data_IF_801262839703
#
_entry.id   IF_801262839703
#
_cell.length_a   1.000
_cell.length_b   1.000
_cell.length_c   1.000
_cell.angle_alpha   90.00
_cell.angle_beta   90.00
_cell.angle_gamma   90.00
#
_symmetry.space_group_name_H-M   'P 1'
#
loop_
_entity.id
_entity.type
_entity.pdbx_description
1 polymer ?
#
# COMPACT_ATOMS: atom_id res chain seq x y z
N UNK A 1 -4.98 9.91 22.74
CA UNK A 1 -4.24 10.44 21.37
C UNK A 1 -5.21 9.84 20.58
N UNK A 2 -5.38 10.64 19.57
CA UNK A 2 -5.99 9.48 18.03
C UNK A 2 -5.61 10.38 16.83
N UNK A 3 -4.78 9.27 15.91
CA UNK A 3 -3.91 9.05 14.98
C UNK A 3 -5.07 9.09 13.79
N UNK A 4 -5.12 9.78 12.36
CA UNK A 4 -6.17 9.94 11.46
C UNK A 4 -4.79 10.09 10.33
N UNK A 5 -4.93 8.91 9.14
CA UNK A 5 -4.74 8.74 7.90
C UNK A 5 -5.69 9.67 6.79
N UNK A 6 -5.36 10.78 6.57
CA UNK A 6 -5.71 11.68 5.85
C UNK A 6 -5.63 11.18 4.27
N UNK A 7 -4.10 10.89 4.12
CA UNK A 7 -3.77 10.96 2.50
C UNK A 7 -2.60 9.30 2.72
N UNK A 8 -2.76 8.74 1.38
CA UNK A 8 -1.64 7.84 1.49
C UNK A 8 -0.52 7.95 -0.09
N UNK A 9 0.34 8.45 -0.29
CA UNK A 9 0.79 8.96 -1.61
C UNK A 9 1.77 7.47 -2.06
N UNK A 10 1.92 6.06 -2.83
CA UNK A 10 2.68 5.08 -3.01
C UNK A 10 3.25 5.71 -4.32
N UNK A 11 4.68 5.41 -4.29
CA UNK A 11 6.01 5.62 -5.66
C UNK A 11 6.51 4.45 -5.61
N UNK A 12 6.23 4.22 -6.74
CA UNK A 12 7.22 2.66 -6.86
C UNK A 12 6.85 1.69 -6.24
N UNK A 13 5.80 1.34 -5.39
CA UNK A 13 5.45 0.76 -4.60
C UNK A 13 5.01 -0.49 -4.82
N UNK A 14 5.60 -1.88 -4.55
CA UNK A 14 5.14 -3.18 -5.07
C UNK A 14 3.81 -3.20 -5.82
N UNK A 15 4.27 -2.84 -7.06
CA UNK A 15 3.61 -2.72 -8.36
C UNK A 15 3.23 -1.90 -9.13
N UNK A 16 2.90 -0.80 -8.03
CA UNK A 16 1.95 0.77 -8.00
C UNK A 16 2.74 1.71 -8.22
N UNK A 17 3.37 2.11 -9.84
CA UNK A 17 4.23 3.16 -10.20
C UNK A 17 3.93 4.25 -9.59
N UNK A 18 2.95 4.84 -9.55
CA UNK A 18 2.22 6.14 -9.26
C UNK A 18 0.82 5.81 -8.35
N UNK A 19 0.15 6.04 -7.29
CA UNK A 19 -1.09 6.17 -6.61
C UNK A 19 -0.93 6.75 -5.45
N UNK A 20 -2.53 7.84 -5.07
CA UNK A 20 -2.58 8.07 -4.71
C UNK A 20 -3.88 8.25 -4.06
N UNK A 21 -4.19 7.93 -2.28
CA UNK A 21 -5.81 7.56 -2.21
C UNK A 21 -5.63 8.69 -0.94
N UNK A 22 -6.82 9.15 -0.94
CA UNK A 22 -7.01 10.35 -0.06
C UNK A 22 -8.66 9.68 0.70
N UNK A 23 -8.30 9.42 2.04
CA UNK A 23 -9.39 8.54 3.04
C UNK A 23 -10.27 9.40 3.49
N UNK A 24 -11.61 9.23 3.96
CA UNK A 24 -12.34 9.96 4.70
C UNK A 24 -12.64 9.00 5.97
N UNK A 25 -13.78 9.28 6.64
CA UNK A 25 -14.08 8.25 8.00
C UNK A 25 -14.18 7.09 7.75
N UNK A 26 -14.57 6.58 6.25
CA UNK A 26 -15.26 5.41 6.01
C UNK A 26 -14.38 5.23 4.63
N UNK A 27 -13.74 4.87 4.55
CA UNK A 27 -12.64 4.61 2.61
C UNK A 27 -13.21 3.12 2.41
N UNK A 28 -14.16 2.81 1.69
CA UNK A 28 -13.88 1.01 1.42
C UNK A 28 -13.19 1.49 -0.45
N UNK A 29 -12.79 0.33 -0.91
CA UNK A 29 -11.61 -0.34 -1.35
C UNK A 29 -12.02 -1.45 -2.42
N UNK A 30 -11.92 -1.16 -3.64
CA UNK A 30 -13.22 -2.69 -4.41
C UNK A 30 -12.29 -2.37 -5.64
N UNK A 31 -12.46 -4.22 -6.26
CA UNK A 31 -12.07 -3.98 -7.26
C UNK A 31 -11.84 -5.63 -7.38
N UNK A 32 -11.08 -6.18 -8.82
CA UNK A 32 -10.71 -7.61 -9.10
C UNK A 32 -9.67 -8.06 -8.43
N UNK A 33 -9.58 -9.50 -8.33
CA UNK A 33 -8.39 -10.03 -7.32
C UNK A 33 -7.23 -9.57 -8.64
N UNK A 34 -5.92 -9.29 -7.41
CA UNK A 34 -4.65 -8.52 -8.18
C UNK A 34 -4.66 -7.35 -8.92
N UNK A 35 -5.63 -6.93 -8.84
CA UNK A 35 -5.74 -5.08 -9.03
C UNK A 35 -5.19 -4.09 -8.22
N UNK A 36 -4.04 -4.86 -7.19
CA UNK A 36 -3.26 -3.67 -5.87
C UNK A 36 -4.50 -3.43 -4.85
N UNK A 37 -5.31 -3.95 -4.45
CA UNK A 37 -5.99 -3.81 -3.45
C UNK A 37 -5.20 -4.20 -1.50
N UNK A 38 -4.75 -4.92 -1.60
CA UNK A 38 -4.23 -5.87 -0.97
C UNK A 38 -2.82 -4.68 -0.85
N UNK A 39 -1.74 -4.02 -1.93
CA UNK A 39 -0.75 -3.26 -1.72
C UNK A 39 -1.45 -1.89 -1.09
N UNK A 40 -2.20 -1.42 -0.85
CA UNK A 40 -2.74 -0.37 0.10
C UNK A 40 -2.63 -1.31 1.42
N UNK A 41 -3.13 -1.48 1.60
CA UNK A 41 -2.90 -2.40 2.97
C UNK A 41 -1.22 -2.75 3.41
N UNK A 42 -0.99 -3.16 2.94
CA UNK A 42 0.64 -3.30 2.40
C UNK A 42 1.35 -2.02 2.94
N UNK A 43 1.24 -1.26 2.10
CA UNK A 43 1.62 0.41 1.89
C UNK A 43 1.52 0.76 3.49
N UNK A 44 -0.14 0.85 4.14
CA UNK A 44 -0.12 1.04 5.31
C UNK A 44 0.69 0.68 6.53
N UNK A 45 0.85 -0.87 6.63
CA UNK A 45 1.46 -1.41 7.93
C UNK A 45 3.06 -1.27 7.51
N UNK A 46 3.38 -0.73 6.43
CA UNK A 46 4.83 -0.60 6.25
C UNK A 46 5.38 1.01 6.29
N UNK A 47 4.08 1.95 6.09
CA UNK A 47 4.35 3.17 6.82
C UNK A 47 4.44 3.45 8.40
N UNK A 48 3.83 2.32 9.04
CA UNK A 48 4.25 2.51 10.77
C UNK A 48 4.92 1.52 11.32
N UNK A 49 5.21 0.32 10.55
CA UNK A 49 5.70 -0.55 11.24
C UNK A 49 6.60 -1.34 10.56
N UNK A 50 7.07 -1.04 9.36
CA UNK A 50 8.20 -1.47 8.22
C UNK A 50 8.42 -2.67 8.42
N UNK A 51 6.66 -2.98 8.17
CA UNK A 51 6.59 -4.87 7.53
C UNK A 51 5.06 -4.77 6.48
N UNK A 52 5.36 -5.75 6.26
CA UNK A 52 3.59 -5.83 5.06
C UNK A 52 2.83 -5.96 6.01
N UNK A 53 1.13 -6.37 5.53
CA UNK A 53 0.32 -6.79 6.05
C UNK A 53 0.28 -8.37 7.12
N UNK A 54 1.12 -9.06 6.12
CA UNK A 54 1.38 -10.63 6.63
C UNK A 54 2.60 -10.55 7.53
N UNK A 55 3.03 -9.44 8.25
CA UNK A 55 3.87 -9.47 9.54
C UNK A 55 5.45 -10.17 8.36
N UNK A 56 5.84 -10.06 7.33
CA UNK A 56 7.10 -10.43 6.79
C UNK A 56 7.61 -8.65 6.60
N UNK A 57 9.01 -8.71 7.00
CA UNK A 57 9.98 -7.68 6.46
C UNK A 57 10.93 -7.68 5.51
N UNK A 58 11.01 -8.75 4.64
CA UNK A 58 11.57 -9.58 3.67
C UNK A 58 10.82 -9.15 2.17
N UNK A 59 9.56 -8.67 2.06
CA UNK A 59 8.63 -8.73 1.19
C UNK A 59 8.78 -8.12 -0.20
N UNK A 60 8.95 -7.95 -1.47
CA UNK A 60 9.46 -7.37 -2.24
C UNK A 60 8.50 -5.47 -2.35
N UNK A 61 9.32 -4.95 -2.04
CA UNK A 61 8.62 -3.58 -1.96
C UNK A 61 8.80 -2.72 -3.19
N UNK A 62 9.93 -3.49 -3.91
CA UNK A 62 10.54 -2.55 -5.80
C UNK A 62 9.33 -3.25 -6.44
N UNK A 63 8.78 -2.14 -7.62
CA UNK A 63 8.04 -2.29 -8.73
C UNK A 63 9.14 -2.69 -9.18
N UNK A 64 9.02 -4.43 -9.89
CA UNK A 64 9.55 -4.92 -11.04
C UNK A 64 9.17 -4.62 -12.07
N UNK A 65 9.52 -4.53 -13.14
CA UNK A 65 9.13 -4.72 -14.53
C UNK A 65 9.85 -6.13 -15.72
N UNK A 66 9.87 -5.52 -16.51
CA UNK A 66 10.52 -7.00 -18.02
C UNK A 66 12.00 -6.79 -17.60
N UNK A 67 12.33 -5.43 -17.31
CA UNK A 67 14.43 -5.32 -17.38
C UNK A 67 14.52 -5.55 -15.97
N UNK A 68 13.81 -5.88 -14.85
CA UNK A 68 14.47 -5.93 -13.57
C UNK A 68 13.62 -6.84 -12.49
#
# INVERSE_FOLDING_TARGET
MKIVLKALTLINFKGARSRTIDFSEVTNIYGDNATGKTTIKDAFCWLFFGKDSTDRKDFEIKTLDGNN
#
